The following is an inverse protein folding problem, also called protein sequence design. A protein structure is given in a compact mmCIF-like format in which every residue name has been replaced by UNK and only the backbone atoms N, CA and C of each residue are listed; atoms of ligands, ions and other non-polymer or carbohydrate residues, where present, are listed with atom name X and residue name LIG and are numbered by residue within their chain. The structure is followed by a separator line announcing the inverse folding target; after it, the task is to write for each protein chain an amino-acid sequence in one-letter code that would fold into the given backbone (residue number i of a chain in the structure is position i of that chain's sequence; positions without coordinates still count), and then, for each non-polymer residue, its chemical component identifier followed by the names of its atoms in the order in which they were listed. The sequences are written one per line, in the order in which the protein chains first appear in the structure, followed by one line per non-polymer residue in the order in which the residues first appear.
data_IF_684569442906
#
_entry.id   IF_684569442906
#
_cell.length_a   1.000
_cell.length_b   1.000
_cell.length_c   1.000
_cell.angle_alpha   90.00
_cell.angle_beta   90.00
_cell.angle_gamma   90.00
#
_symmetry.space_group_name_H-M   'P 1'
#
loop_
_entity.id
_entity.type
_entity.pdbx_description
1 polymer ?
#
# COMPACT_ATOMS: atom_id res chain seq x y z
N UNK A 1 18.06 34.30 -10.77
CA UNK A 1 18.44 33.38 -9.87
C UNK A 1 17.78 32.30 -10.51
N UNK A 2 18.58 31.28 -11.33
CA UNK A 2 17.95 30.03 -11.54
C UNK A 2 18.39 28.70 -10.57
N UNK A 3 17.28 28.92 -9.51
CA UNK A 3 18.14 28.10 -8.55
C UNK A 3 17.29 26.32 -8.70
N UNK A 4 19.06 25.41 -8.75
CA UNK A 4 18.68 24.19 -9.06
C UNK A 4 17.95 23.29 -8.52
N UNK A 5 16.79 22.62 -8.85
CA UNK A 5 15.85 21.93 -8.53
C UNK A 5 16.75 21.15 -7.17
N UNK A 6 15.69 21.06 -5.39
CA UNK A 6 16.43 20.07 -4.68
C UNK A 6 16.64 18.89 -4.85
N UNK A 7 17.93 18.06 -4.11
CA UNK A 7 18.06 17.16 -4.44
C UNK A 7 17.31 15.92 -3.30
N UNK A 8 17.81 14.87 -3.81
CA UNK A 8 16.56 14.06 -2.76
C UNK A 8 17.38 14.07 -1.41
N UNK A 9 18.60 14.41 -0.90
CA UNK A 9 18.95 14.42 -0.05
C UNK A 9 18.42 15.91 1.24
N UNK A 10 18.31 16.53 0.30
CA UNK A 10 17.82 18.05 0.71
C UNK A 10 16.05 17.90 1.41
N UNK A 11 15.45 17.25 -0.01
CA UNK A 11 14.11 17.11 0.30
C UNK A 11 13.79 16.01 1.64
N UNK A 12 15.01 15.17 2.09
CA UNK A 12 14.59 14.33 3.30
C UNK A 12 15.38 15.65 4.57
N UNK A 13 16.35 16.09 4.57
CA UNK A 13 16.14 17.34 5.54
C UNK A 13 15.08 18.02 5.81
N UNK A 14 14.50 18.62 4.57
CA UNK A 14 13.48 19.78 4.84
C UNK A 14 12.21 18.57 5.26
N UNK A 15 11.78 17.69 4.87
CA UNK A 15 11.30 16.73 5.55
C UNK A 15 10.81 17.00 7.17
N UNK A 16 12.37 16.87 7.80
CA UNK A 16 11.92 16.66 9.26
C UNK A 16 12.01 17.92 9.93
N UNK A 17 12.58 19.15 9.35
CA UNK A 17 12.43 20.21 9.38
C UNK A 17 11.29 20.83 9.62
N UNK A 18 9.86 20.39 8.78
CA UNK A 18 8.77 20.45 8.83
C UNK A 18 8.51 21.67 8.24
N UNK A 19 9.55 21.80 7.15
CA UNK A 19 9.41 23.74 6.60
C UNK A 19 9.08 23.22 4.79
N UNK A 20 8.75 22.10 4.61
CA UNK A 20 8.84 21.85 3.11
C UNK A 20 7.82 21.15 2.82
N UNK A 21 6.35 22.07 2.66
CA UNK A 21 4.97 21.23 2.49
C UNK A 21 4.75 21.97 0.83
N UNK A 22 4.91 23.26 0.43
CA UNK A 22 4.89 23.88 -0.60
C UNK A 22 5.86 23.73 -1.73
N UNK A 23 6.76 23.46 -1.18
CA UNK A 23 7.83 22.83 -2.38
C UNK A 23 7.99 21.10 -2.65
N UNK A 24 8.00 20.56 -1.88
CA UNK A 24 7.41 19.32 -2.01
C UNK A 24 5.88 18.95 -2.97
N UNK A 25 4.84 19.47 -2.77
CA UNK A 25 3.73 20.04 -3.14
C UNK A 25 3.83 20.15 -4.64
N UNK A 26 5.24 21.13 -5.11
CA UNK A 26 5.55 21.93 -6.58
C UNK A 26 5.91 20.51 -6.83
N UNK A 27 6.83 19.49 -6.31
CA UNK A 27 8.08 19.09 -7.05
C UNK A 27 7.41 17.62 -7.39
N UNK A 28 6.64 16.86 -6.65
CA UNK A 28 6.20 15.50 -6.32
C UNK A 28 5.01 15.52 -7.51
N UNK A 29 4.06 15.88 -7.55
CA UNK A 29 2.93 16.31 -8.15
C UNK A 29 3.13 16.06 -9.53
N UNK A 30 4.09 16.88 -10.11
CA UNK A 30 4.00 17.21 -11.66
C UNK A 30 4.71 16.01 -12.45
N UNK A 31 5.60 15.70 -11.54
CA UNK A 31 6.64 14.28 -12.66
C UNK A 31 6.24 12.96 -12.68
N UNK A 32 5.19 12.51 -11.47
CA UNK A 32 4.85 11.41 -11.51
C UNK A 32 2.91 11.31 -12.43
N UNK A 33 2.81 12.65 -12.59
CA UNK A 33 1.38 12.89 -13.36
C UNK A 33 1.63 12.65 -14.73
N UNK A 34 2.89 13.75 -15.22
CA UNK A 34 3.34 13.92 -16.47
C UNK A 34 3.33 12.39 -17.53
N UNK A 35 4.14 11.58 -17.23
CA UNK A 35 4.68 10.05 -17.52
C UNK A 35 3.26 9.71 -17.77
N UNK A 36 2.51 9.53 -16.51
CA UNK A 36 1.25 8.67 -16.56
C UNK A 36 -0.15 9.55 -17.17
N UNK A 37 -0.35 10.71 -17.47
CA UNK A 37 -1.27 11.77 -18.05
C UNK A 37 -0.99 11.43 -19.64
N UNK A 38 0.35 11.09 -19.76
CA UNK A 38 0.50 10.73 -21.63
C UNK A 38 -0.20 9.12 -21.67
N UNK A 39 0.20 8.28 -21.19
CA UNK A 39 -0.40 7.11 -21.31
C UNK A 39 -1.72 6.71 -21.06
N UNK A 40 -1.94 8.00 -20.02
CA UNK A 40 -4.04 7.98 -20.57
C UNK A 40 -4.32 8.53 -21.45
N UNK A 41 -3.84 9.21 -21.69
CA UNK A 41 -4.17 10.43 -22.90
C UNK A 41 -4.34 9.06 -24.51
N UNK A 42 -3.28 8.57 -24.88
CA UNK A 42 -2.99 7.75 -25.83
C UNK A 42 -4.26 6.12 -25.32
N UNK A 43 -4.35 5.23 -24.25
CA UNK A 43 -5.34 5.04 -23.85
C UNK A 43 -7.07 5.39 -24.22
N UNK A 44 -6.87 6.90 -23.54
CA UNK A 44 -8.41 7.56 -23.79
C UNK A 44 -8.37 7.80 -24.81
N UNK A 45 -7.53 8.02 -26.28
CA UNK A 45 -7.57 7.67 -27.64
C UNK A 45 -8.04 6.97 -28.35
N UNK A 46 -7.43 5.43 -27.56
CA UNK A 46 -8.01 3.84 -27.96
C UNK A 46 -9.02 3.84 -27.38
N UNK A 47 -9.70 4.17 -26.27
CA UNK A 47 -10.88 3.97 -26.12
C UNK A 47 -12.06 4.54 -26.94
N UNK A 48 -11.72 6.02 -27.45
CA UNK A 48 -12.53 6.26 -28.30
C UNK A 48 -12.74 5.82 -29.28
N UNK A 49 -11.14 5.36 -30.06
CA UNK A 49 -11.27 4.98 -31.31
C UNK A 49 -12.34 3.46 -31.51
N UNK A 50 -12.05 2.74 -30.35
CA UNK A 50 -13.17 1.83 -30.13
C UNK A 50 -14.70 2.26 -29.91
N UNK A 51 -15.13 3.07 -29.17
CA UNK A 51 -16.23 3.33 -29.33
C UNK A 51 -17.22 3.92 -30.46
N UNK A 52 -16.27 4.71 -31.00
CA UNK A 52 -16.86 5.44 -32.06
C UNK A 52 -16.94 4.95 -33.20
N UNK A 53 -15.67 3.84 -33.81
CA UNK A 53 -15.46 3.41 -34.98
C UNK A 53 -16.74 2.57 -35.41
N UNK A 54 -17.88 1.64 -34.69
CA UNK A 54 -19.12 1.39 -35.15
C UNK A 54 -19.75 2.12 -35.33
N UNK A 55 -19.93 2.93 -34.69
CA UNK A 55 -21.02 4.06 -34.86
C UNK A 55 -20.38 5.40 -36.28
N UNK A 56 -19.69 5.25 -36.35
CA UNK A 56 -18.59 5.93 -37.60
C UNK A 56 -19.45 5.39 -38.69
N UNK A 57 -19.25 4.30 -38.87
CA UNK A 57 -19.11 3.32 -39.91
C UNK A 57 -21.09 3.43 -40.31
N UNK A 58 -21.89 3.41 -39.42
CA UNK A 58 -22.98 3.09 -39.47
C UNK A 58 -23.83 4.82 -39.87
N UNK A 59 -23.20 5.96 -38.89
CA UNK A 59 -23.44 6.94 -39.83
C UNK A 59 -22.88 7.35 -41.08
N UNK A 60 -21.59 6.40 -41.70
CA UNK A 60 -21.49 7.05 -43.14
C UNK A 60 -22.21 5.83 -43.81
N UNK A 61 -22.95 5.12 -43.47
CA UNK A 61 -23.65 4.63 -43.90
C UNK A 61 -25.08 5.09 -44.23
N UNK A 62 -25.52 5.51 -43.56
CA UNK A 62 -26.54 6.58 -43.24
C UNK A 62 -26.26 8.21 -44.30
N UNK A 63 -25.45 8.22 -45.05
CA UNK A 63 -25.13 9.26 -45.81
C UNK A 63 -24.39 10.50 -45.27
N UNK A 64 -23.69 10.29 -44.07
CA UNK A 64 -23.31 11.53 -42.85
C UNK A 64 -22.14 12.17 -43.86
N UNK A 65 -22.02 13.26 -43.89
CA UNK A 65 -20.67 14.04 -44.34
C UNK A 65 -20.15 13.72 -43.11
N UNK A 66 -18.32 14.36 -43.81
CA UNK A 66 -17.45 14.38 -42.77
C UNK A 66 -17.91 15.60 -41.78
N UNK A 67 -18.31 16.56 -41.68
CA UNK A 67 -18.91 17.84 -40.89
C UNK A 67 -20.27 17.31 -40.16
N UNK A 68 -20.75 16.33 -40.44
CA UNK A 68 -22.10 16.11 -39.77
C UNK A 68 -21.31 15.37 -38.62
N UNK A 69 -20.30 14.38 -39.22
CA UNK A 69 -19.34 13.14 -38.16
C UNK A 69 -18.78 14.04 -37.57
N UNK A 70 -18.36 15.20 -37.76
CA UNK A 70 -17.29 15.72 -36.62
C UNK A 70 -17.98 16.50 -35.74
N UNK A 71 -19.48 17.19 -35.81
CA UNK A 71 -20.11 17.54 -35.19
C UNK A 71 -20.86 16.70 -34.06
N UNK A 72 -21.27 16.11 -34.43
CA UNK A 72 -21.93 14.76 -33.52
C UNK A 72 -20.84 14.17 -32.80
N UNK A 73 -19.73 13.97 -33.12
CA UNK A 73 -18.33 13.12 -32.47
C UNK A 73 -18.15 14.27 -31.21
N UNK A 74 -17.66 15.62 -31.69
CA UNK A 74 -17.47 16.51 -31.14
C UNK A 74 -18.66 16.99 -29.63
N UNK A 75 -19.99 16.53 -30.21
CA UNK A 75 -21.39 16.42 -29.08
C UNK A 75 -20.98 15.63 -27.93
N UNK A 76 -20.96 14.55 -28.68
CA UNK A 76 -21.38 13.77 -27.43
C UNK A 76 -19.95 13.35 -26.62
N UNK A 77 -18.54 13.68 -27.50
CA UNK A 77 -17.59 13.81 -26.27
C UNK A 77 -17.22 14.69 -25.46
N UNK A 78 -17.84 15.87 -25.69
CA UNK A 78 -18.54 17.01 -24.93
C UNK A 78 -19.37 16.67 -23.74
N UNK A 79 -20.24 15.75 -24.10
CA UNK A 79 -20.98 15.50 -22.65
C UNK A 79 -20.71 13.88 -22.22
N UNK A 80 -20.95 13.10 -22.76
CA UNK A 80 -21.07 11.73 -21.64
C UNK A 80 -19.33 11.17 -21.63
N UNK A 81 -18.57 11.29 -22.40
CA UNK A 81 -17.36 10.89 -22.93
C UNK A 81 -16.34 11.64 -21.90
N UNK A 82 -16.54 13.05 -22.11
CA UNK A 82 -15.81 14.11 -21.36
C UNK A 82 -15.54 13.83 -19.77
N UNK A 83 -17.38 13.34 -19.36
CA UNK A 83 -17.43 12.92 -17.65
C UNK A 83 -16.67 11.64 -17.62
N UNK A 84 -16.95 10.76 -18.20
CA UNK A 84 -16.06 9.74 -18.05
C UNK A 84 -14.68 9.70 -17.73
N UNK A 85 -14.13 10.04 -18.67
CA UNK A 85 -12.28 10.43 -18.62
C UNK A 85 -12.20 11.49 -17.33
N UNK A 86 -13.06 12.16 -17.15
CA UNK A 86 -13.07 13.46 -15.99
C UNK A 86 -13.45 12.68 -14.59
N UNK A 87 -14.23 11.70 -14.54
CA UNK A 87 -14.06 10.25 -13.41
C UNK A 87 -12.85 9.54 -13.18
N UNK A 88 -12.81 8.97 -14.22
CA UNK A 88 -11.55 8.48 -14.32
C UNK A 88 -10.06 8.86 -14.41
N UNK A 89 -9.98 10.27 -15.11
CA UNK A 89 -8.98 10.94 -14.54
C UNK A 89 -8.26 10.83 -12.46
N UNK A 90 -9.35 11.89 -12.02
CA UNK A 90 -9.75 11.68 -10.92
C UNK A 90 -9.17 10.39 -9.71
N UNK A 91 -9.76 9.23 -10.24
CA UNK A 91 -9.52 7.66 -9.74
C UNK A 91 -8.44 7.01 -10.01
N UNK A 92 -7.73 7.59 -11.09
CA UNK A 92 -6.24 7.15 -11.19
C UNK A 92 -5.63 7.74 -10.49
N UNK A 93 -5.80 9.54 -10.60
CA UNK A 93 -4.99 10.44 -9.27
C UNK A 93 -5.09 9.87 -8.11
N UNK A 94 -6.32 9.61 -7.30
CA UNK A 94 -6.68 8.94 -6.28
C UNK A 94 -5.60 7.81 -5.68
N UNK A 95 -5.93 6.92 -6.87
CA UNK A 95 -4.77 5.82 -7.08
C UNK A 95 -3.32 5.99 -6.79
N UNK A 96 -2.98 6.54 -7.24
CA UNK A 96 -1.28 7.29 -7.16
C UNK A 96 -0.95 7.84 -6.04
N UNK A 97 -2.34 8.68 -5.61
CA UNK A 97 -1.75 9.52 -4.26
C UNK A 97 -1.62 8.42 -3.19
N UNK A 98 -2.66 6.93 -3.12
CA UNK A 98 -2.69 6.32 -2.11
C UNK A 98 -1.58 5.40 -2.06
N UNK A 99 -1.20 5.17 -3.13
CA UNK A 99 0.24 4.49 -3.48
C UNK A 99 1.23 5.24 -2.38
N UNK A 100 1.46 6.77 -2.81
CA UNK A 100 2.72 7.32 -2.51
C UNK A 100 2.36 7.29 -0.69
N UNK A 101 1.36 7.19 0.16
CA UNK A 101 0.62 7.68 1.16
C UNK A 101 1.14 6.37 1.81
N UNK A 102 0.71 5.14 1.07
CA UNK A 102 1.49 3.85 1.24
C UNK A 102 3.02 3.82 1.77
N UNK A 103 3.68 4.22 1.09
CA UNK A 103 5.23 4.25 0.33
C UNK A 103 5.51 5.63 2.05
N UNK A 104 4.76 6.41 2.41
CA UNK A 104 5.09 7.44 3.40
C UNK A 104 4.66 6.46 4.50
N UNK A 105 3.66 6.11 4.75
CA UNK A 105 3.83 5.45 5.96
C UNK A 105 4.24 3.96 6.07
N UNK A 106 5.16 3.87 5.77
CA UNK A 106 6.03 2.61 5.05
C UNK A 106 7.73 3.44 6.01
N UNK A 107 7.95 4.69 5.38
CA UNK A 107 8.72 5.50 5.97
C UNK A 107 8.44 6.22 7.34
N UNK A 108 9.63 6.10 8.23
CA UNK A 108 9.32 6.73 9.47
C UNK A 108 8.55 8.14 9.75
N UNK A 109 8.57 9.41 8.54
CA UNK A 109 7.77 10.58 8.70
C UNK A 109 7.03 10.54 8.93
N UNK A 110 6.04 10.00 9.27
CA UNK A 110 4.95 9.63 10.10
C UNK A 110 3.31 9.59 9.26
N UNK A 111 2.22 9.40 9.93
CA UNK A 111 1.11 9.24 9.54
C UNK A 111 0.37 10.56 9.37
N UNK A 112 1.23 11.64 10.40
CA UNK A 112 0.40 12.66 10.02
C UNK A 112 1.17 14.05 8.99
N UNK A 113 2.51 13.21 8.54
CA UNK A 113 3.22 14.27 7.31
C UNK A 113 2.29 13.87 6.31
N UNK A 114 1.77 12.54 5.98
CA UNK A 114 1.71 12.30 4.70
C UNK A 114 0.00 12.99 4.98
N UNK A 115 -0.91 13.17 5.71
CA UNK A 115 -1.78 13.46 5.74
C UNK A 115 -1.75 15.70 5.39
N UNK A 116 -0.80 16.23 5.51
CA UNK A 116 -0.62 17.46 5.62
C UNK A 116 0.35 17.41 4.42
N UNK A 117 1.02 16.70 3.47
CA UNK A 117 1.80 16.68 2.40
C UNK A 117 0.46 16.10 1.07
N UNK A 118 -0.17 15.02 0.99
CA UNK A 118 -0.80 14.61 0.29
C UNK A 118 -2.45 15.22 -0.33
N UNK A 119 -3.18 15.81 0.94
CA UNK A 119 -3.85 16.36 0.73
C UNK A 119 -4.25 17.58 0.39
N UNK A 120 -5.63 17.14 -1.09
CA UNK A 120 -5.49 18.14 -1.99
C UNK A 120 -7.09 18.26 -2.07
N UNK A 121 -7.36 19.01 -3.21
CA UNK A 121 -8.96 19.19 -3.64
C UNK A 121 -9.56 17.81 -4.07
N UNK A 122 -8.64 16.99 -4.86
CA UNK A 122 -9.38 15.67 -5.36
C UNK A 122 -9.18 14.25 -4.29
N UNK A 123 -8.31 14.58 -3.05
CA UNK A 123 -7.76 13.61 -1.88
C UNK A 123 -7.97 14.38 -0.91
N UNK A 124 -9.21 13.96 0.07
CA UNK A 124 -9.42 14.23 1.33
C UNK A 124 -8.10 14.26 2.53
N UNK A 125 -8.44 15.11 3.61
CA UNK A 125 -7.06 14.25 4.59
C UNK A 125 -8.33 13.16 5.12
N UNK A 126 -9.67 13.16 5.05
CA UNK A 126 -10.47 11.84 5.73
C UNK A 126 -9.96 10.54 4.92
N UNK A 127 -10.06 10.62 3.44
CA UNK A 127 -9.44 9.34 2.64
C UNK A 127 -7.62 9.05 3.51
N UNK A 128 -6.95 9.86 3.49
CA UNK A 128 -5.40 9.47 3.65
C UNK A 128 -5.80 8.77 4.73
N UNK A 129 -6.54 9.33 6.02
CA UNK A 129 -6.54 8.77 7.48
C UNK A 129 -7.35 7.45 7.70
N UNK A 130 -8.13 7.30 6.48
CA UNK A 130 -8.76 5.60 6.15
C UNK A 130 -7.57 5.07 6.18
N UNK A 131 -6.95 5.69 5.03
CA UNK A 131 -5.74 4.06 4.02
C UNK A 131 -4.62 4.22 5.40
N UNK A 132 -4.37 5.15 5.93
CA UNK A 132 -3.29 4.78 7.19
C UNK A 132 -4.09 3.72 8.55
N UNK A 133 -4.89 4.26 8.65
CA UNK A 133 -6.07 3.40 9.48
C UNK A 133 -5.68 1.75 9.15
N UNK A 134 -6.05 1.61 7.63
CA UNK A 134 -6.44 0.25 6.71
C UNK A 134 -4.95 -0.79 7.03
N UNK A 135 -3.98 0.35 6.60
CA UNK A 135 -2.60 0.36 6.61
C UNK A 135 -1.83 -0.13 8.33
N UNK A 136 -2.08 0.21 9.29
CA UNK A 136 -1.77 0.12 10.23
C UNK A 136 -2.42 -0.55 11.04
N UNK A 137 -3.92 -1.11 10.93
CA UNK A 137 -4.68 -2.07 10.83
C UNK A 137 -4.11 -3.32 10.75
N UNK A 138 -4.09 -3.42 9.49
CA UNK A 138 -3.19 -5.03 8.53
C UNK A 138 -1.50 -5.51 9.37
N UNK A 139 -1.28 -3.76 9.72
CA UNK A 139 0.36 -4.19 9.82
C UNK A 139 0.11 -4.87 11.43
N UNK A 140 -1.09 -4.17 12.17
CA UNK A 140 -0.90 -4.47 13.82
C UNK A 140 -1.23 -6.01 13.87
N UNK A 141 -2.25 -6.37 12.89
CA UNK A 141 -3.00 -7.88 12.90
C UNK A 141 -1.66 -8.74 12.47
N UNK A 142 -0.91 -8.73 11.71
CA UNK A 142 0.23 -9.52 10.51
C UNK A 142 1.40 -9.48 12.28
N UNK A 143 1.46 -8.27 12.35
CA UNK A 143 2.74 -8.37 13.98
C UNK A 143 1.91 -9.86 15.06
N UNK A 144 0.85 -9.01 15.47
CA UNK A 144 -0.29 -10.44 16.43
C UNK A 144 -0.27 -11.36 15.98
N UNK A 145 -0.45 -11.75 14.54
CA UNK A 145 -0.15 -13.32 14.24
C UNK A 145 0.99 -13.65 14.32
N UNK A 146 1.78 -13.32 14.09
CA UNK A 146 3.55 -13.45 13.68
C UNK A 146 4.02 -13.73 15.88
N UNK A 147 3.46 -13.12 16.31
CA UNK A 147 3.47 -12.99 17.97
C UNK A 147 3.07 -14.15 18.35
N UNK A 148 2.03 -14.43 17.82
CA UNK A 148 1.10 -15.27 18.51
C UNK A 148 2.05 -17.08 18.12
N UNK A 149 2.30 -16.63 16.64
CA UNK A 149 3.08 -18.08 16.09
C UNK A 149 4.14 -17.78 16.91
N UNK A 150 4.81 -17.58 16.63
CA UNK A 150 6.33 -17.29 17.76
C UNK A 150 5.90 -17.57 19.11
N UNK A 151 5.22 -17.45 19.43
CA UNK A 151 5.07 -18.05 21.28
C UNK A 151 4.59 -19.63 20.84
N UNK A 152 3.04 -19.72 20.20
CA UNK A 152 2.66 -21.41 20.15
C UNK A 152 4.29 -22.10 19.78
N UNK A 153 5.02 -21.95 18.91
CA UNK A 153 6.13 -22.60 18.51
C UNK A 153 7.03 -22.84 20.12
N UNK A 154 7.45 -21.64 20.56
CA UNK A 154 8.02 -21.85 21.73
C UNK A 154 7.34 -22.45 22.79
N UNK A 155 6.17 -22.43 23.06
CA UNK A 155 5.36 -22.86 23.80
C UNK A 155 5.13 -24.92 23.30
N UNK A 156 5.05 -25.26 22.14
CA UNK A 156 5.58 -26.08 21.77
C UNK A 156 6.80 -27.03 21.87
N UNK A 157 7.64 -26.39 21.42
CA UNK A 157 9.21 -26.87 21.73
C UNK A 157 9.53 -27.09 23.46
N UNK A 158 8.78 -26.40 24.51
CA UNK A 158 8.72 -26.48 25.25
C UNK A 158 8.29 -27.97 26.20
N UNK A 159 7.02 -27.99 25.94
CA UNK A 159 6.30 -29.74 26.06
C UNK A 159 6.66 -30.58 25.40
N UNK A 160 6.58 -30.24 24.35
CA UNK A 160 7.51 -31.71 23.18
C UNK A 160 9.06 -31.89 24.43
N UNK A 161 9.66 -30.93 25.00
CA UNK A 161 10.91 -31.84 25.48
C UNK A 161 10.27 -32.23 26.66
N UNK A 162 9.23 -31.64 27.42
CA UNK A 162 9.09 -31.86 29.06
C UNK A 162 8.22 -33.75 28.26
N UNK A 163 7.42 -33.84 27.98
CA UNK A 163 6.66 -35.23 27.50
C UNK A 163 7.97 -35.92 27.18
N UNK A 164 9.29 -36.12 26.26
CA UNK A 164 10.28 -36.81 26.09
C UNK A 164 10.57 -36.93 27.38
N UNK A 165 11.32 -35.97 28.45
CA UNK A 165 11.88 -36.00 29.58
C UNK A 165 10.75 -36.87 30.43
N UNK A 166 9.88 -36.66 30.63
CA UNK A 166 9.45 -37.69 31.49
C UNK A 166 8.45 -39.04 31.02
N UNK A 167 8.32 -39.06 29.41
CA UNK A 167 8.33 -40.48 28.78
C UNK A 167 9.15 -41.46 28.92
N UNK A 168 10.68 -40.62 28.87
CA UNK A 168 11.74 -41.20 29.16
C UNK A 168 12.09 -41.97 30.74
N UNK A 169 11.44 -40.87 31.50
CA UNK A 169 11.50 -41.49 32.74
C UNK A 169 10.93 -42.85 33.09
N UNK A 170 9.64 -42.59 32.86
CA UNK A 170 8.58 -44.10 33.08
C UNK A 170 9.44 -45.18 32.20
N UNK A 171 9.81 -44.77 31.06
CA UNK A 171 10.56 -46.17 30.20
C UNK A 171 11.94 -46.42 31.14
N UNK A 172 12.43 -45.94 31.69
CA UNK A 172 13.61 -45.68 32.34
C UNK A 172 13.48 -46.73 33.88
N UNK A 173 12.36 -46.47 34.77
CA UNK A 173 11.91 -46.58 35.67
C UNK A 173 11.41 -48.11 35.63
N UNK A 174 10.26 -48.27 34.69
CA UNK A 174 9.66 -49.45 34.34
C UNK A 174 10.08 -50.59 33.75
N UNK A 175 10.49 -50.28 32.43
CA UNK A 175 11.53 -51.09 31.21
C UNK A 175 12.70 -51.32 31.26
N UNK A 176 14.42 -50.96 32.49
CA UNK A 176 14.97 -50.71 32.54
C UNK A 176 15.74 -50.11 31.69
N UNK A 177 15.10 -48.88 30.83
CA UNK A 177 16.23 -48.36 29.71
C UNK A 177 16.79 -46.97 30.24
N UNK A 178 17.33 -46.30 29.73
CA UNK A 178 17.54 -44.67 29.99
C UNK A 178 16.84 -43.41 30.29
N UNK A 179 17.27 -43.20 31.01
CA UNK A 179 16.61 -41.58 31.46
C UNK A 179 17.27 -40.54 30.48
N UNK A 180 16.68 -40.13 29.46
CA UNK A 180 17.18 -38.66 28.66
C UNK A 180 16.18 -37.41 29.22
N UNK A 181 17.16 -36.66 29.78
CA UNK A 181 16.61 -35.21 29.68
C UNK A 181 16.80 -34.28 28.44
N UNK A 182 15.73 -33.14 27.92
CA UNK A 182 16.50 -32.75 27.01
C UNK A 182 16.23 -31.40 27.14
N UNK A 183 17.02 -31.20 27.70
CA UNK A 183 17.44 -29.73 28.34
C UNK A 183 17.38 -28.78 27.29
N UNK A 184 17.74 -29.36 26.28
CA UNK A 184 17.96 -28.52 24.71
C UNK A 184 17.17 -27.82 24.20
N UNK A 185 16.20 -28.56 24.49
CA UNK A 185 14.39 -28.48 23.88
C UNK A 185 13.98 -27.51 24.51
N UNK A 186 13.65 -27.62 25.51
CA UNK A 186 13.04 -26.81 27.07
C UNK A 186 13.77 -25.64 27.01
N UNK A 187 14.87 -25.26 26.76
CA UNK A 187 15.64 -24.05 26.50
C UNK A 187 15.49 -23.60 25.53
N UNK A 188 15.64 -23.83 24.35
CA UNK A 188 14.88 -23.53 22.96
C UNK A 188 13.86 -22.95 22.72
N UNK A 189 12.81 -24.09 23.92
CA UNK A 189 11.53 -23.03 23.62
C UNK A 189 11.43 -22.34 24.58
N UNK A 190 11.94 -21.75 25.77
CA UNK A 190 11.97 -20.73 26.71
C UNK A 190 12.73 -19.65 26.17
N UNK A 191 13.73 -19.47 25.05
CA UNK A 191 14.41 -19.02 24.64
C UNK A 191 13.25 -18.03 23.53
N UNK A 192 12.77 -18.79 22.70
CA UNK A 192 11.82 -18.87 21.81
C UNK A 192 10.72 -17.87 22.76
N UNK A 193 9.94 -18.47 23.89
CA UNK A 193 9.17 -17.34 24.33
C UNK A 193 9.56 -15.87 24.73
N UNK A 194 10.67 -16.05 25.13
CA UNK A 194 11.25 -14.95 25.79
C UNK A 194 11.41 -13.38 24.40
N UNK A 195 12.14 -14.28 22.98
CA UNK A 195 11.96 -13.25 22.17
C UNK A 195 10.52 -12.89 21.63
N UNK A 196 9.71 -13.80 22.06
CA UNK A 196 7.63 -13.98 21.44
C UNK A 196 7.40 -12.64 22.25
N UNK A 197 8.01 -12.81 23.72
CA UNK A 197 7.14 -11.64 24.77
C UNK A 197 7.98 -10.05 24.90
N UNK A 198 9.42 -10.30 24.34
CA UNK A 198 9.74 -9.18 23.87
C UNK A 198 9.95 -8.43 22.41
N UNK A 199 8.68 -8.57 21.38
CA UNK A 199 8.21 -8.41 20.47
C UNK A 199 7.23 -7.45 21.20
N UNK A 200 7.74 -6.11 20.25
CA UNK A 200 6.27 -4.57 20.04
C UNK A 200 5.56 -5.24 19.25
N UNK A 201 4.15 -5.01 19.64
CA UNK A 201 3.61 -4.72 18.71
C UNK A 201 2.89 -3.16 18.45
N UNK A 202 3.18 -2.85 16.91
CA UNK A 202 3.39 -1.50 16.73
C UNK A 202 1.45 -1.00 16.61
N UNK A 203 1.03 0.46 17.52
CA UNK A 203 -0.25 0.76 17.95
C UNK A 203 -0.42 1.45 16.49
N UNK A 204 -2.18 1.61 16.75
CA UNK A 204 -2.87 2.26 15.69
C UNK A 204 -2.54 3.51 15.85
N UNK A 205 -2.56 4.32 15.05
CA UNK A 205 -2.28 5.87 15.11
C UNK A 205 -3.97 6.43 15.08
N UNK A 206 -4.13 7.21 16.08
CA UNK A 206 -5.73 7.55 16.25
C UNK A 206 -5.19 8.99 15.24
#
# INVERSE_FOLDING_TARGET
MITSPPTKSDLLEQMKSGKSTEALRESLIPEIGLRRTEKMIDQAKNDLRKAYRPRIYQWIKEGATVTTLRSQIEEEIKGEAAEYFYKRGIDDYQSTIHQEALKQFKRTVGYHSAIKVLANEFVSESMIKDWGKAYYSAKHRTEKENKNGAIAKGAGLMLFGIIITVLSYFFASDMGGRYVITYGLIIAGAIQLFKAFAMEVSEIPD
#
